data_IF_850740850691
#
_entry.id   IF_850740850691
#
_cell.length_a   1.000
_cell.length_b   1.000
_cell.length_c   1.000
_cell.angle_alpha   90.00
_cell.angle_beta   90.00
_cell.angle_gamma   90.00
#
_symmetry.space_group_name_H-M   'P 1'
#
loop_
_entity.id
_entity.type
_entity.pdbx_description
1 polymer ?
#
# COMPACT_ATOMS: atom_id res chain seq x y z
N UNK A 1 -14.02 18.38 1.81
CA UNK A 1 -13.20 18.00 2.44
C UNK A 1 -12.94 18.24 3.87
N UNK A 2 -11.91 19.55 3.21
CA UNK A 2 -11.46 20.12 4.64
C UNK A 2 -12.28 20.57 6.09
N UNK A 3 -13.55 21.31 5.63
CA UNK A 3 -14.41 21.20 6.74
C UNK A 3 -14.97 20.02 7.17
N UNK A 4 -14.80 18.90 7.08
CA UNK A 4 -15.08 17.56 7.60
C UNK A 4 -13.55 17.45 8.47
N UNK A 5 -12.56 17.44 7.99
CA UNK A 5 -11.58 17.44 8.49
C UNK A 5 -11.52 18.28 10.08
N UNK A 6 -11.73 19.53 9.75
CA UNK A 6 -12.27 20.62 10.84
C UNK A 6 -13.31 20.51 11.64
N UNK A 7 -14.16 19.50 11.25
CA UNK A 7 -15.33 19.04 12.62
C UNK A 7 -14.39 17.77 13.14
N UNK A 8 -14.51 16.97 12.52
CA UNK A 8 -13.30 15.55 13.25
C UNK A 8 -12.48 16.13 14.07
N UNK A 9 -11.31 17.21 13.59
CA UNK A 9 -10.46 17.35 14.80
C UNK A 9 -11.33 18.28 15.93
N UNK A 10 -11.95 18.98 15.72
CA UNK A 10 -13.08 19.97 16.78
C UNK A 10 -13.39 19.04 18.02
N UNK A 11 -13.87 17.90 17.39
CA UNK A 11 -14.44 16.79 18.16
C UNK A 11 -13.33 15.93 18.64
N UNK A 12 -12.56 16.00 18.21
CA UNK A 12 -10.92 15.42 18.74
C UNK A 12 -10.78 16.19 20.55
N UNK A 13 -10.61 17.61 19.69
CA UNK A 13 -9.99 18.15 21.19
C UNK A 13 -10.89 19.07 21.79
N UNK A 14 -12.48 18.56 21.90
CA UNK A 14 -13.87 18.73 22.52
C UNK A 14 -13.36 17.17 23.17
N UNK A 15 -12.31 16.49 22.99
CA UNK A 15 -13.04 15.34 23.49
C UNK A 15 -13.85 14.19 23.50
N UNK A 16 -14.87 14.19 22.56
CA UNK A 16 -15.69 13.67 22.03
C UNK A 16 -15.59 12.45 21.32
N UNK A 17 -14.64 12.93 20.32
CA UNK A 17 -14.38 11.96 19.18
C UNK A 17 -12.67 11.48 20.19
N UNK A 18 -12.50 9.80 20.35
CA UNK A 18 -11.95 9.33 20.87
C UNK A 18 -10.73 8.57 19.65
N UNK A 19 -9.86 9.19 19.09
CA UNK A 19 -9.03 8.97 18.11
C UNK A 19 -8.31 7.51 18.28
N UNK A 20 -7.94 6.95 17.56
CA UNK A 20 -6.81 5.73 17.24
C UNK A 20 -5.73 6.25 17.79
N UNK A 21 -5.09 5.15 18.50
CA UNK A 21 -3.74 5.42 19.31
C UNK A 21 -2.74 3.76 18.88
N UNK A 22 -1.60 4.07 18.36
CA UNK A 22 -0.70 3.07 17.77
C UNK A 22 -0.18 2.29 19.04
N UNK A 23 -0.23 3.19 19.94
CA UNK A 23 0.45 2.96 21.83
C UNK A 23 -0.33 4.27 22.91
N UNK A 24 0.11 3.30 24.08
CA UNK A 24 -1.15 4.12 24.71
C UNK A 24 -0.84 5.60 25.29
N UNK A 25 0.48 6.53 24.78
CA UNK A 25 0.99 7.87 24.52
C UNK A 25 1.11 8.25 23.15
N UNK A 26 0.35 6.97 22.42
CA UNK A 26 0.97 7.74 20.92
C UNK A 26 0.60 8.86 20.22
N UNK A 27 0.30 9.10 18.68
CA UNK A 27 -0.10 10.13 18.29
C UNK A 27 -1.53 9.89 17.70
N UNK A 28 -2.44 10.52 18.23
CA UNK A 28 -3.94 10.24 17.79
C UNK A 28 -3.93 10.02 16.46
N UNK A 29 -5.05 8.98 16.02
CA UNK A 29 -5.03 8.79 14.33
C UNK A 29 -6.65 8.97 14.29
N UNK A 30 -7.40 10.17 13.65
CA UNK A 30 -8.70 10.40 13.96
C UNK A 30 -9.34 10.38 12.09
N UNK A 31 -8.67 10.49 11.32
CA UNK A 31 -8.76 10.28 9.88
C UNK A 31 -7.74 10.78 8.60
N UNK A 32 -8.22 9.54 7.26
CA UNK A 32 -7.58 9.67 6.56
C UNK A 32 -8.01 10.01 5.16
N UNK A 33 -7.67 10.91 4.36
CA UNK A 33 -8.63 11.29 3.33
C UNK A 33 -7.78 11.07 2.33
N UNK A 34 -8.48 10.50 1.24
CA UNK A 34 -7.46 10.70 -0.42
C UNK A 34 -8.66 11.54 -1.08
N UNK A 35 -9.10 12.34 -1.75
CA UNK A 35 -10.15 12.46 -2.77
C UNK A 35 -11.37 13.02 -1.86
N UNK A 36 -12.36 11.79 -2.63
CA UNK A 36 -13.27 11.39 -2.17
C UNK A 36 -13.45 9.82 -1.44
N UNK A 37 -12.22 9.10 -0.96
CA UNK A 37 -12.60 8.23 -0.05
C UNK A 37 -11.76 8.73 0.94
N UNK A 38 -12.33 8.18 2.35
CA UNK A 38 -12.29 8.67 3.49
C UNK A 38 -12.17 7.12 4.44
N UNK A 39 -11.17 7.45 5.29
CA UNK A 39 -11.34 5.96 6.57
C UNK A 39 -11.29 7.07 7.78
N UNK A 40 -12.31 6.73 8.56
CA UNK A 40 -12.23 7.05 10.02
C UNK A 40 -11.83 6.11 10.88
N UNK A 41 -11.07 6.67 12.15
CA UNK A 41 -10.78 6.20 12.83
C UNK A 41 -11.26 6.31 14.79
N UNK A 42 -11.79 5.57 15.44
CA UNK A 42 -12.62 5.83 16.56
C UNK A 42 -12.61 4.56 17.38
N UNK A 43 -12.38 4.54 18.54
CA UNK A 43 -12.32 3.62 19.73
C UNK A 43 -14.48 2.77 19.75
N UNK A 44 -14.03 1.38 19.36
CA UNK A 44 -15.43 1.05 19.92
C UNK A 44 -16.06 1.25 20.63
N UNK A 45 -17.34 1.73 20.82
CA UNK A 45 -17.95 2.56 21.92
C UNK A 45 -18.78 2.77 21.30
N UNK A 46 -20.48 2.36 21.85
CA UNK A 46 -21.30 3.23 21.07
C UNK A 46 -21.60 4.68 21.45
N UNK A 47 -20.89 5.49 22.42
CA UNK A 47 -21.05 7.39 22.52
C UNK A 47 -19.98 7.54 21.10
N UNK A 48 -18.88 6.66 20.37
CA UNK A 48 -18.51 7.29 19.32
C UNK A 48 -19.16 6.77 18.08
N UNK A 49 -20.16 5.95 17.80
CA UNK A 49 -20.66 6.15 17.12
C UNK A 49 -22.15 7.46 16.69
N UNK A 50 -22.01 7.61 17.71
CA UNK A 50 -23.33 8.76 18.16
C UNK A 50 -22.41 10.04 17.07
N UNK A 51 -21.25 10.02 17.53
CA UNK A 51 -20.38 11.34 17.48
C UNK A 51 -19.75 11.45 15.82
N UNK A 52 -19.66 9.97 15.39
CA UNK A 52 -19.68 9.73 14.07
C UNK A 52 -20.70 10.04 13.32
N UNK A 53 -22.08 9.81 13.62
CA UNK A 53 -23.11 9.92 12.82
C UNK A 53 -23.24 11.87 12.32
N UNK A 54 -23.36 11.79 14.22
CA UNK A 54 -23.45 13.42 14.11
C UNK A 54 -22.67 14.38 13.29
N UNK A 55 -20.81 13.85 13.40
CA UNK A 55 -20.19 14.66 12.33
C UNK A 55 -20.60 14.60 10.83
N UNK A 56 -21.09 13.35 10.32
CA UNK A 56 -21.59 13.20 9.09
C UNK A 56 -22.32 13.73 8.58
N UNK A 57 -23.12 13.95 10.10
CA UNK A 57 -24.52 14.14 9.25
C UNK A 57 -24.60 16.22 9.01
N UNK A 58 -24.11 16.62 10.07
CA UNK A 58 -23.66 17.62 10.30
C UNK A 58 -22.87 18.01 8.50
N UNK A 59 -21.72 17.49 8.20
CA UNK A 59 -20.89 17.42 7.24
C UNK A 59 -22.04 17.34 6.29
N UNK A 60 -22.58 16.45 6.10
CA UNK A 60 -23.91 16.02 4.91
C UNK A 60 -24.73 17.99 4.85
N UNK A 61 -25.44 17.96 6.02
CA UNK A 61 -26.01 19.14 5.87
C UNK A 61 -25.47 20.13 5.38
N UNK A 62 -24.12 20.94 5.67
CA UNK A 62 -23.37 21.92 5.09
C UNK A 62 -23.10 21.77 3.89
N UNK A 63 -22.69 20.77 3.12
CA UNK A 63 -22.51 20.24 1.99
C UNK A 63 -23.03 19.43 0.83
N UNK A 64 -24.24 19.49 1.18
CA UNK A 64 -25.22 18.49 0.30
C UNK A 64 -25.17 16.94 0.08
N UNK A 65 -23.29 16.81 0.65
CA UNK A 65 -23.02 15.01 0.06
C UNK A 65 -23.23 14.35 1.26
N UNK A 66 -23.86 13.22 0.85
CA UNK A 66 -24.20 12.16 1.52
C UNK A 66 -23.22 10.94 1.29
N UNK A 67 -23.50 10.10 2.50
CA UNK A 67 -22.06 8.77 2.60
C UNK A 67 -22.92 7.95 2.34
N UNK A 68 -22.21 7.16 0.95
CA UNK A 68 -22.62 6.18 0.71
C UNK A 68 -22.75 4.39 1.49
N UNK A 69 -23.50 4.68 1.94
CA UNK A 69 -23.81 3.61 3.03
C UNK A 69 -23.59 1.91 1.97
N UNK A 70 -23.59 1.80 0.72
CA UNK A 70 -22.98 0.04 0.39
C UNK A 70 -21.80 0.19 -0.17
N UNK A 71 -21.28 1.71 0.14
CA UNK A 71 -19.67 1.36 -0.25
C UNK A 71 -19.14 1.14 1.46
N UNK A 72 -19.52 1.82 2.12
CA UNK A 72 -19.19 2.14 3.70
C UNK A 72 -19.39 0.79 4.45
N UNK A 73 -17.82 0.49 4.47
CA UNK A 73 -17.48 -0.82 5.37
C UNK A 73 -17.22 -0.38 6.81
N UNK A 74 -17.60 -1.09 7.86
CA UNK A 74 -16.93 -1.49 9.32
C UNK A 74 -15.91 -2.28 9.26
N UNK A 75 -14.93 -2.21 10.14
CA UNK A 75 -13.58 -3.09 10.37
C UNK A 75 -13.44 -3.15 11.98
N UNK A 76 -13.59 -4.24 12.88
CA UNK A 76 -13.22 -4.15 14.37
C UNK A 76 -12.13 -4.97 14.57
N UNK A 77 -11.29 -4.41 15.35
CA UNK A 77 -10.53 -5.08 16.14
C UNK A 77 -10.62 -6.34 16.45
N UNK A 78 -9.84 -7.20 16.36
CA UNK A 78 -10.16 -8.59 16.87
C UNK A 78 -10.54 -8.76 18.49
N UNK A 79 -9.92 -7.81 19.30
CA UNK A 79 -10.32 -7.51 20.82
C UNK A 79 -11.97 -7.17 21.08
N UNK A 80 -12.66 -6.64 20.42
CA UNK A 80 -13.88 -5.96 20.16
C UNK A 80 -15.25 -7.35 20.19
N UNK A 81 -15.42 -7.23 21.72
CA UNK A 81 -16.70 -8.14 22.02
C UNK A 81 -17.73 -7.91 21.21
N UNK A 82 -18.44 -9.11 20.60
CA UNK A 82 -19.12 -9.07 19.22
C UNK A 82 -20.06 -8.77 19.23
N UNK A 83 -21.15 -8.59 20.67
CA UNK A 83 -22.45 -7.99 20.74
C UNK A 83 -22.17 -6.34 20.37
N UNK A 84 -20.83 -5.49 20.49
CA UNK A 84 -20.75 -4.23 20.32
C UNK A 84 -20.21 -4.31 19.23
N UNK A 85 -19.71 -5.10 18.37
CA UNK A 85 -19.88 -5.09 16.44
C UNK A 85 -20.66 -4.60 15.92
N UNK A 86 -21.88 -5.84 16.68
CA UNK A 86 -23.14 -5.71 15.85
C UNK A 86 -24.26 -4.22 16.70
N UNK A 87 -24.08 -4.16 17.77
CA UNK A 87 -24.70 -3.12 17.78
C UNK A 87 -24.33 -1.49 16.94
N UNK A 88 -22.78 -1.43 16.76
CA UNK A 88 -22.28 -0.53 16.13
C UNK A 88 -22.64 -0.32 14.57
N UNK A 89 -22.40 -1.66 13.96
CA UNK A 89 -23.21 -1.87 12.79
C UNK A 89 -24.81 -1.94 12.85
N UNK A 90 -25.32 -1.83 13.32
CA UNK A 90 -26.77 -1.58 13.35
C UNK A 90 -27.32 -0.30 13.21
N UNK A 91 -26.34 0.47 14.55
CA UNK A 91 -26.84 2.04 14.62
C UNK A 91 -26.07 2.65 13.26
N UNK A 92 -24.81 2.45 12.40
CA UNK A 92 -24.98 2.80 11.57
C UNK A 92 -25.17 2.79 10.16
N UNK A 93 -25.88 1.06 10.06
CA UNK A 93 -26.28 0.25 8.93
C UNK A 93 -25.13 0.52 7.93
N UNK A 94 -24.00 0.04 8.35
CA UNK A 94 -23.19 -0.31 7.38
C UNK A 94 -22.50 -1.75 7.39
N UNK A 95 -22.02 -1.96 6.24
CA UNK A 95 -21.45 -3.70 6.38
C UNK A 95 -20.29 -4.02 7.19
N UNK A 96 -20.41 -4.88 8.53
CA UNK A 96 -19.60 -5.17 9.29
C UNK A 96 -18.51 -6.36 8.20
N UNK A 97 -16.85 -5.80 8.11
CA UNK A 97 -15.93 -6.84 7.45
C UNK A 97 -14.89 -7.17 7.92
N UNK A 98 -14.38 -8.37 7.45
CA UNK A 98 -12.96 -8.94 8.14
C UNK A 98 -12.15 -8.46 7.44
N UNK A 99 -11.67 -7.60 6.80
CA UNK A 99 -10.82 -6.77 5.97
C UNK A 99 -11.23 -5.61 5.58
N UNK A 100 -10.39 -4.55 5.28
CA UNK A 100 -11.26 -3.31 4.59
C UNK A 100 -10.44 -2.90 3.57
N UNK A 101 -10.48 -4.70 2.84
CA UNK A 101 -9.77 -4.54 1.54
C UNK A 101 -9.20 -4.09 1.12
N UNK A 102 -8.82 -3.22 0.07
CA UNK A 102 -8.20 -2.39 -1.04
C UNK A 102 -8.25 -0.90 -0.62
N UNK A 103 -7.29 -0.28 0.07
CA UNK A 103 -7.32 0.82 -0.10
C UNK A 103 -6.29 1.92 -1.01
N UNK A 104 -6.75 2.49 -2.18
CA UNK A 104 -6.03 3.56 -3.06
C UNK A 104 -5.60 2.00 -3.96
N UNK A 105 -5.89 1.00 -4.18
CA UNK A 105 -5.48 -0.06 -4.78
C UNK A 105 -4.11 -1.11 -4.27
N UNK A 106 -3.74 -0.56 -2.83
CA UNK A 106 -3.23 -1.73 -2.09
C UNK A 106 -3.82 -1.99 -0.95
N UNK A 107 -3.85 -3.31 -0.88
CA UNK A 107 -4.73 -4.35 -0.02
C UNK A 107 -4.02 -4.10 1.62
N UNK A 108 -5.34 -3.80 2.59
CA UNK A 108 -4.56 -3.95 3.73
C UNK A 108 -3.98 -5.33 4.32
N UNK A 109 -2.94 -5.76 4.31
CA UNK A 109 -2.07 -6.84 4.66
C UNK A 109 -1.92 -6.68 6.07
N UNK A 110 -2.82 -7.29 7.02
CA UNK A 110 -3.10 -7.71 8.07
C UNK A 110 -1.53 -8.76 8.52
N UNK A 111 -0.93 -9.78 7.80
CA UNK A 111 -0.16 -10.47 7.62
C UNK A 111 1.29 -10.33 7.10
N UNK A 112 2.09 -11.29 7.04
CA UNK A 112 3.19 -11.63 5.94
C UNK A 112 2.91 -12.04 4.72
N UNK A 113 3.18 -10.84 4.13
CA UNK A 113 2.91 -11.13 2.36
C UNK A 113 3.46 -12.52 1.83
N UNK A 114 2.33 -13.43 1.57
CA UNK A 114 2.15 -14.47 0.47
C UNK A 114 2.44 -14.25 -0.23
N UNK A 115 3.21 -14.85 -1.70
CA UNK A 115 3.14 -14.59 -3.00
C UNK A 115 1.86 -14.50 -3.78
N UNK A 116 0.90 -15.25 -2.87
CA UNK A 116 -0.37 -15.60 -3.56
C UNK A 116 -1.34 -14.04 -3.25
N UNK A 117 -0.79 -13.20 -2.48
CA UNK A 117 -1.05 -11.62 -2.28
C UNK A 117 -0.92 -10.90 -3.60
N UNK A 118 0.09 -11.30 -4.86
CA UNK A 118 0.47 -10.22 -5.58
C UNK A 118 0.24 -10.85 -6.55
N UNK A 119 -0.39 -12.36 -7.12
CA UNK A 119 -0.92 -12.55 -7.80
C UNK A 119 -1.97 -11.80 -9.15
N UNK A 120 -2.58 -10.93 -8.52
CA UNK A 120 -2.78 -9.63 -9.20
C UNK A 120 -2.36 -8.64 -9.48
N UNK A 121 -0.81 -8.46 -9.61
CA UNK A 121 0.31 -7.92 -10.04
C UNK A 121 0.24 -8.60 -11.94
N UNK A 122 0.72 -9.96 -11.39
CA UNK A 122 0.88 -10.73 -12.53
C UNK A 122 -0.21 -10.77 -13.61
N UNK A 123 -1.75 -10.82 -12.87
CA UNK A 123 -2.66 -10.70 -13.79
C UNK A 123 -2.69 -9.48 -14.61
N UNK A 124 -3.05 -7.79 -13.62
CA UNK A 124 -2.62 -7.06 -14.80
C UNK A 124 -1.69 -7.47 -15.62
N UNK A 125 -0.40 -7.48 -15.44
CA UNK A 125 0.82 -7.50 -16.54
C UNK A 125 0.39 -7.90 -17.92
N UNK A 126 0.07 -9.75 -17.30
CA UNK A 126 -0.94 -10.45 -18.82
C UNK A 126 -2.02 -9.52 -18.89
N UNK A 127 -2.70 -9.58 -18.92
CA UNK A 127 -3.57 -8.52 -19.23
C UNK A 127 -3.32 -7.36 -19.67
N UNK A 128 -2.48 -6.61 -20.06
CA UNK A 128 -1.95 -5.32 -20.58
C UNK A 128 -1.16 -6.11 -22.33
N UNK A 129 -0.46 -7.51 -21.91
CA UNK A 129 0.16 -8.11 -22.80
C UNK A 129 -0.76 -8.77 -23.64
N UNK A 130 -1.55 -9.62 -23.51
CA UNK A 130 -2.67 -9.87 -24.40
C UNK A 130 -3.87 -9.09 -24.88
N UNK A 131 -3.59 -7.49 -24.55
CA UNK A 131 -4.47 -6.25 -25.00
C UNK A 131 -3.00 -5.76 -26.54
N UNK A 132 -1.61 -6.44 -26.55
CA UNK A 132 -0.87 -5.96 -27.47
C UNK A 132 -0.81 -7.19 -28.64
N UNK A 133 -0.83 -6.57 -29.83
CA UNK A 133 0.00 -7.33 -30.78
C UNK A 133 0.98 -7.79 -30.87
N UNK A 134 1.98 -8.33 -29.86
CA UNK A 134 3.26 -8.57 -29.67
C UNK A 134 3.92 -8.89 -31.18
N UNK A 135 3.32 -9.58 -31.74
CA UNK A 135 3.57 -10.13 -33.05
C UNK A 135 4.04 -8.87 -34.49
N UNK A 136 3.47 -7.76 -33.93
CA UNK A 136 3.23 -6.58 -34.81
C UNK A 136 4.89 -5.60 -34.70
N UNK A 137 5.18 -6.21 -33.35
CA UNK A 137 6.09 -4.76 -32.92
C UNK A 137 7.33 -5.38 -33.32
N UNK A 138 8.70 -4.57 -33.48
CA UNK A 138 9.75 -4.32 -33.57
C UNK A 138 10.61 -4.76 -31.85
N UNK A 139 11.71 -5.71 -32.26
CA UNK A 139 12.41 -5.76 -30.93
C UNK A 139 12.84 -4.24 -29.92
N UNK A 140 12.93 -3.49 -30.62
CA UNK A 140 13.07 -1.91 -29.79
C UNK A 140 11.59 -1.76 -29.27
N UNK A 141 10.27 -1.78 -29.92
CA UNK A 141 9.47 -1.63 -29.60
C UNK A 141 9.07 -2.53 -28.26
N UNK A 142 9.29 -3.68 -27.99
CA UNK A 142 9.19 -4.67 -27.34
C UNK A 142 9.71 -4.12 -26.21
N UNK A 143 11.29 -4.27 -26.10
CA UNK A 143 11.47 -3.05 -25.31
C UNK A 143 11.37 -2.41 -24.21
N UNK A 144 10.99 -1.03 -25.35
CA UNK A 144 10.30 0.17 -24.62
C UNK A 144 8.98 -0.24 -24.05
N UNK A 145 8.54 -0.64 -24.77
CA UNK A 145 6.94 -1.09 -24.32
C UNK A 145 7.12 -1.90 -22.70
N UNK A 146 8.25 -3.19 -22.76
CA UNK A 146 8.41 -3.91 -21.29
C UNK A 146 9.14 -2.57 -20.35
N UNK A 147 9.62 -1.69 -20.73
CA UNK A 147 10.19 -0.80 -19.73
C UNK A 147 9.44 0.40 -18.84
N UNK A 148 8.97 0.90 -19.87
CA UNK A 148 7.62 2.50 -20.01
C UNK A 148 6.24 1.67 -19.10
N UNK A 149 5.76 0.66 -19.57
CA UNK A 149 4.77 0.38 -19.34
C UNK A 149 4.34 -1.15 -18.27
N UNK A 150 5.21 -2.15 -18.48
CA UNK A 150 5.34 -3.46 -17.82
C UNK A 150 5.78 -3.44 -16.54
N UNK A 151 7.00 -2.94 -16.83
CA UNK A 151 8.04 -2.58 -15.20
C UNK A 151 7.35 -1.23 -13.95
N UNK A 152 6.39 -0.52 -14.72
CA UNK A 152 6.15 0.49 -14.01
C UNK A 152 4.95 0.03 -13.54
N UNK A 153 4.06 -0.85 -13.55
CA UNK A 153 3.06 -1.70 -13.22
C UNK A 153 3.21 -2.06 -11.52
N UNK A 154 4.17 -2.32 -11.44
CA UNK A 154 4.72 -3.08 -9.57
C UNK A 154 4.98 -1.85 -9.14
N UNK A 155 5.20 -0.37 -9.61
CA UNK A 155 6.38 0.55 -9.15
C UNK A 155 5.27 0.80 -7.94
N UNK A 156 4.01 0.54 -7.75
CA UNK A 156 2.67 1.47 -7.64
C UNK A 156 3.14 0.66 -5.94
N UNK A 157 3.07 -1.03 -5.81
CA UNK A 157 3.19 -2.03 -4.76
C UNK A 157 4.44 -1.93 -3.96
N UNK A 158 6.03 -1.66 -4.90
CA UNK A 158 7.19 -1.84 -4.49
C UNK A 158 7.49 -0.15 -3.62
N UNK A 159 7.01 0.64 -3.67
CA UNK A 159 6.69 1.67 -2.81
C UNK A 159 6.09 1.69 -1.55
N UNK A 160 5.60 0.60 -1.11
CA UNK A 160 4.74 0.23 -0.04
C UNK A 160 5.25 -1.25 0.49
N UNK A 161 5.76 -2.13 -0.19
CA UNK A 161 5.57 -3.16 0.30
C UNK A 161 6.80 -4.01 -0.17
N UNK A 162 8.04 -5.06 0.33
CA UNK A 162 8.76 -5.68 -0.17
C UNK A 162 8.15 -6.76 -0.84
N UNK A 163 7.86 -6.96 -2.44
CA UNK A 163 7.90 -8.48 -2.92
C UNK A 163 8.57 -9.14 -2.65
N UNK A 164 8.13 -10.30 -3.10
CA UNK A 164 8.53 -11.87 -2.73
C UNK A 164 9.80 -12.05 -3.81
N UNK A 165 11.01 -12.56 -3.82
CA UNK A 165 11.92 -12.45 -4.72
C UNK A 165 11.08 -13.44 -5.97
N UNK A 166 10.26 -14.40 -5.73
CA UNK A 166 9.64 -15.04 -6.38
C UNK A 166 9.17 -14.83 -7.48
N UNK A 167 7.82 -13.62 -7.03
CA UNK A 167 7.03 -12.54 -7.77
C UNK A 167 7.31 -11.52 -8.41
N UNK A 168 8.81 -11.09 -7.54
CA UNK A 168 9.82 -10.52 -9.11
C UNK A 168 10.67 -11.03 -10.52
N UNK A 169 10.83 -12.48 -10.09
CA UNK A 169 11.19 -13.18 -10.90
C UNK A 169 10.45 -13.64 -11.98
N UNK A 170 9.09 -14.18 -11.56
CA UNK A 170 7.60 -14.35 -12.35
C UNK A 170 7.44 -13.32 -13.15
N UNK A 171 7.24 -12.17 -12.65
CA UNK A 171 7.29 -10.61 -13.29
C UNK A 171 8.37 -10.88 -14.51
N UNK A 172 9.43 -10.73 -14.16
CA UNK A 172 10.73 -10.53 -14.88
C UNK A 172 10.63 -11.79 -16.31
N UNK A 173 10.51 -12.65 -15.78
CA UNK A 173 10.02 -14.25 -16.87
C UNK A 173 8.93 -13.67 -17.63
N UNK A 174 7.79 -12.96 -17.55
CA UNK A 174 6.86 -12.68 -18.62
C UNK A 174 7.50 -11.75 -19.42
N UNK A 175 8.41 -11.09 -18.91
CA UNK A 175 9.00 -9.55 -19.42
C UNK A 175 9.41 -10.13 -20.60
N UNK A 176 10.86 -10.78 -19.82
CA UNK A 176 11.76 -11.55 -20.99
C UNK A 176 10.66 -12.58 -21.93
N UNK A 177 10.27 -13.43 -22.03
CA UNK A 177 9.24 -13.79 -22.28
C UNK A 177 8.52 -12.54 -23.72
N UNK A 178 8.07 -11.73 -23.70
CA UNK A 178 7.61 -10.48 -24.52
C UNK A 178 8.39 -10.12 -25.26
N UNK A 179 9.87 -9.67 -24.90
CA UNK A 179 11.00 -8.94 -25.29
C UNK A 179 11.24 -10.18 -26.39
N UNK A 180 11.36 -11.31 -26.45
CA UNK A 180 12.06 -12.07 -27.19
C UNK A 180 10.85 -12.46 -28.65
N UNK A 181 9.59 -12.82 -27.66
CA UNK A 181 8.31 -13.18 -28.81
C UNK A 181 8.27 -14.30 -28.21
N UNK A 182 8.59 -15.17 -27.38
CA UNK A 182 8.01 -16.17 -26.99
C UNK A 182 6.55 -16.27 -26.44
N UNK A 183 6.07 -17.36 -27.00
CA UNK A 183 4.22 -17.73 -26.57
C UNK A 183 4.56 -19.29 -25.98
N UNK A 184 3.36 -19.33 -25.78
CA UNK A 184 3.07 -21.07 -24.96
C UNK A 184 3.29 -21.68 -25.90
N UNK A 185 2.71 -21.11 -27.21
CA UNK A 185 2.83 -22.18 -28.56
C UNK A 185 3.94 -21.96 -29.41
N UNK A 186 4.97 -20.92 -29.08
CA UNK A 186 5.73 -21.09 -29.85
C UNK A 186 7.31 -20.21 -29.42
N UNK A 187 7.51 -21.29 -28.13
CA UNK A 187 9.00 -21.19 -27.80
C UNK A 187 9.65 -20.49 -28.19
N UNK A 188 10.48 -18.96 -28.37
CA UNK A 188 11.62 -18.21 -28.71
C UNK A 188 12.71 -18.47 -27.56
N UNK A 189 13.92 -18.87 -27.92
CA UNK A 189 14.87 -19.10 -26.90
C UNK A 189 15.41 -17.39 -26.94
N UNK A 190 15.34 -17.16 -25.41
CA UNK A 190 16.30 -15.56 -25.41
C UNK A 190 18.11 -15.90 -25.78
N UNK A 191 17.99 -14.74 -26.72
CA UNK A 191 19.36 -14.78 -26.77
C UNK A 191 20.70 -14.54 -26.09
N UNK A 192 20.16 -13.64 -24.92
CA UNK A 192 21.37 -12.64 -24.02
C UNK A 192 20.44 -13.54 -22.51
N UNK A 193 21.46 -13.50 -21.97
CA UNK A 193 21.00 -13.87 -20.42
C UNK A 193 20.64 -12.24 -19.53
N UNK A 194 19.44 -12.82 -18.31
CA UNK A 194 18.76 -11.38 -18.19
C UNK A 194 19.67 -10.67 -17.30
N UNK A 195 20.55 -11.09 -16.74
CA UNK A 195 21.57 -10.39 -16.19
C UNK A 195 22.19 -9.48 -17.11
N UNK A 196 22.81 -10.00 -18.24
CA UNK A 196 23.31 -8.77 -18.84
C UNK A 196 22.58 -7.44 -19.96
N UNK A 197 21.21 -8.26 -19.95
CA UNK A 197 20.61 -7.19 -20.33
C UNK A 197 20.00 -6.39 -19.66
N UNK A 198 20.27 -6.46 -17.81
CA UNK A 198 19.60 -5.50 -16.85
C UNK A 198 21.09 -5.12 -16.44
N UNK A 199 22.27 -5.01 -17.11
CA UNK A 199 23.43 -4.00 -16.32
C UNK A 199 22.95 -2.05 -17.19
N UNK A 200 23.35 -1.16 -16.94
CA UNK A 200 23.64 0.02 -17.39
C UNK A 200 23.54 0.15 -18.65
N UNK A 201 23.08 0.98 -19.54
CA UNK A 201 22.80 1.45 -21.07
C UNK A 201 24.21 1.77 -21.39
N UNK A 202 25.03 2.06 -20.87
CA UNK A 202 26.56 2.93 -20.91
C UNK A 202 27.40 1.21 -20.61
N UNK A 203 27.19 0.12 -20.53
CA UNK A 203 27.68 -1.02 -20.78
C UNK A 203 27.26 -1.62 -21.64
N UNK A 204 26.52 -1.32 -22.64
CA UNK A 204 26.00 -1.67 -24.33
C UNK A 204 24.18 -2.52 -23.86
N UNK A 205 23.99 -2.88 -23.02
CA UNK A 205 22.65 -3.39 -22.34
C UNK A 205 21.70 -2.61 -23.18
N UNK A 206 20.29 -3.38 -22.24
CA UNK A 206 19.62 -2.85 -22.43
C UNK A 206 18.67 -2.10 -21.19
N UNK A 207 19.39 -1.64 -20.25
CA UNK A 207 18.83 -0.87 -19.33
C UNK A 207 17.79 -1.29 -18.53
N UNK A 208 17.37 -2.19 -18.48
CA UNK A 208 16.14 -2.76 -17.44
C UNK A 208 16.56 -3.29 -16.75
N UNK A 209 16.12 -2.50 -15.34
CA UNK A 209 16.65 -2.87 -13.81
C UNK A 209 15.68 -4.26 -13.31
N UNK A 210 16.86 -5.03 -12.81
CA UNK A 210 16.15 -5.85 -11.97
C UNK A 210 15.01 -5.44 -10.77
N UNK A 211 13.79 -6.07 -10.69
CA UNK A 211 12.61 -5.50 -10.17
C UNK A 211 13.07 -5.80 -8.65
N UNK A 212 13.55 -7.03 -7.68
CA UNK A 212 14.05 -7.09 -6.61
C UNK A 212 15.05 -5.83 -6.21
N UNK A 213 16.21 -5.40 -6.66
CA UNK A 213 17.07 -4.59 -6.59
C UNK A 213 16.24 -2.80 -6.54
N UNK A 214 15.43 -3.19 -7.36
CA UNK A 214 14.59 -1.30 -7.56
C UNK A 214 13.61 -1.24 -6.67
N UNK A 215 12.71 -2.39 -6.21
CA UNK A 215 12.17 -2.67 -4.90
C UNK A 215 13.08 -2.23 -3.43
N UNK A 216 14.20 -2.65 -3.93
CA UNK A 216 14.82 -2.50 -2.41
C UNK A 216 14.90 -0.96 -2.43
N UNK A 217 15.97 -0.77 -3.61
CA UNK A 217 15.64 1.04 -3.59
C UNK A 217 14.36 1.96 -3.11
N UNK A 218 13.00 1.18 -3.69
CA UNK A 218 12.37 2.25 -2.72
C UNK A 218 12.39 1.94 -0.88
N UNK A 219 12.52 0.57 -0.89
CA UNK A 219 12.35 0.40 0.89
C UNK A 219 13.82 1.20 1.15
N UNK A 220 14.78 1.08 0.68
CA UNK A 220 15.88 2.18 0.83
C UNK A 220 15.33 3.82 1.26
N UNK A 221 14.65 4.48 0.01
CA UNK A 221 13.89 5.46 0.00
C UNK A 221 12.58 5.47 1.26
N UNK A 222 11.98 4.86 1.44
CA UNK A 222 11.51 4.60 2.53
C UNK A 222 12.42 4.93 3.89
N UNK A 223 13.32 4.43 4.25
CA UNK A 223 14.01 4.37 5.41
C UNK A 223 14.46 5.17 5.27
N UNK A 224 15.61 6.05 4.34
CA UNK A 224 15.90 7.38 4.03
C UNK A 224 14.83 8.73 4.54
N UNK A 225 13.72 8.37 4.41
CA UNK A 225 12.52 9.30 4.84
C UNK A 225 12.57 9.01 6.59
N UNK A 226 12.67 7.54 6.92
CA UNK A 226 12.36 7.55 8.08
C UNK A 226 13.58 8.98 9.31
N UNK A 227 14.70 8.66 8.37
CA UNK A 227 15.79 9.96 9.13
C UNK A 227 15.76 10.90 8.53
N UNK A 228 15.48 11.21 7.43
CA UNK A 228 15.66 12.84 7.23
C UNK A 228 14.30 13.70 7.19
N UNK A 229 13.26 13.21 7.43
CA UNK A 229 12.00 13.28 7.02
C UNK A 229 10.96 12.88 8.38
N UNK A 230 11.88 13.78 9.82
CA UNK A 230 11.43 13.42 10.95
C UNK A 230 9.61 14.03 11.33
N UNK A 231 9.77 14.97 10.89
CA UNK A 231 8.39 16.08 11.10
C UNK A 231 7.34 15.21 10.34
N UNK A 232 7.31 14.12 9.22
CA UNK A 232 6.47 13.65 8.39
C UNK A 232 5.25 12.82 9.46
N UNK A 233 3.98 13.30 9.35
CA UNK A 233 3.14 12.68 10.17
C UNK A 233 3.48 11.19 10.63
N UNK A 234 3.39 10.14 9.18
CA UNK A 234 4.01 9.04 9.57
C UNK A 234 4.89 8.20 9.74
N UNK A 235 6.03 9.07 9.62
CA UNK A 235 7.65 9.09 10.37
C UNK A 235 7.63 9.23 11.66
N UNK A 236 6.42 10.18 12.06
CA UNK A 236 6.50 10.43 13.80
C UNK A 236 5.64 9.08 14.57
N UNK A 237 4.29 8.54 13.55
CA UNK A 237 4.01 7.40 14.00
C UNK A 237 4.26 6.53 14.35
N UNK A 238 5.63 6.26 13.29
CA UNK A 238 6.11 4.52 13.01
C UNK A 238 7.55 4.64 14.05
N UNK A 239 8.16 5.72 13.97
CA UNK A 239 9.39 5.97 15.14
C UNK A 239 8.78 5.88 16.37
N UNK A 240 7.82 6.34 16.65
CA UNK A 240 6.75 6.37 18.25
C UNK A 240 6.62 4.69 18.31
N UNK A 241 5.93 4.16 17.46
CA UNK A 241 5.28 2.75 17.65
C UNK A 241 6.41 1.55 17.54
N UNK A 242 7.38 2.11 17.17
CA UNK A 242 8.92 1.15 16.97
C UNK A 242 9.87 1.89 18.14
N UNK A 243 9.91 2.63 18.81
CA UNK A 243 10.52 3.21 19.75
C UNK A 243 11.79 4.14 19.30
N UNK A 244 12.08 4.28 17.90
CA UNK A 244 13.49 4.44 17.32
C UNK A 244 13.85 5.70 18.37
N UNK A 245 14.40 5.80 19.08
CA UNK A 245 15.18 7.15 19.70
C UNK A 245 16.60 7.27 18.77
N UNK A 246 17.16 6.58 18.37
CA UNK A 246 18.02 7.18 17.46
C UNK A 246 17.45 7.74 15.95
N UNK A 247 18.41 9.03 15.50
CA UNK A 247 17.87 9.33 14.29
C UNK A 247 18.56 8.27 13.02
N UNK A 248 19.49 7.75 13.36
CA UNK A 248 19.65 6.31 12.57
C UNK A 248 19.26 4.94 13.35
N UNK A 249 19.09 4.05 13.21
CA UNK A 249 18.46 3.09 14.28
C UNK A 249 19.23 2.23 13.64
N UNK A 250 20.06 1.46 14.20
CA UNK A 250 20.72 0.47 14.25
C UNK A 250 20.54 -0.71 14.50
N UNK A 251 19.66 -0.87 14.94
CA UNK A 251 18.18 -2.37 15.05
C UNK A 251 17.06 -1.75 15.14
N UNK A 252 15.77 -2.81 14.98
CA UNK A 252 14.32 -2.89 14.83
C UNK A 252 14.64 -3.61 16.42
N UNK A 253 14.41 -3.31 17.49
CA UNK A 253 14.20 -4.25 18.90
C UNK A 253 13.46 -4.85 19.01
N UNK A 254 12.09 -5.22 17.89
CA UNK A 254 11.32 -5.91 18.31
C UNK A 254 10.67 -7.18 17.23
N UNK A 255 10.66 -8.60 17.77
CA UNK A 255 10.22 -9.62 17.02
C UNK A 255 8.83 -9.13 16.19
N UNK A 256 7.87 -7.89 16.26
CA UNK A 256 6.61 -7.85 15.51
C UNK A 256 6.86 -6.56 14.79
N UNK A 257 8.76 -6.44 14.03
CA UNK A 257 8.64 -5.33 13.12
C UNK A 257 7.88 -5.64 11.56
N UNK A 258 7.25 -4.58 11.15
CA UNK A 258 6.79 -4.83 9.56
C UNK A 258 7.43 -5.49 8.45
N UNK A 259 7.14 -5.50 7.83
CA UNK A 259 8.05 -5.79 6.64
C UNK A 259 9.08 -4.62 6.05
N UNK A 260 7.84 -3.52 6.04
CA UNK A 260 8.74 -2.44 5.94
C UNK A 260 9.74 -1.91 6.45
N UNK A 261 9.83 -1.79 8.02
CA UNK A 261 10.84 -1.47 8.75
C UNK A 261 12.48 -2.76 8.39
N UNK A 262 11.34 -3.97 8.57
CA UNK A 262 13.01 -5.05 8.21
C UNK A 262 13.62 -4.94 7.50
N UNK A 263 13.12 -4.36 6.55
CA UNK A 263 13.73 -4.19 4.98
C UNK A 263 14.79 -2.91 4.96
N UNK A 264 13.95 -1.63 5.68
CA UNK A 264 14.47 -0.38 5.75
C UNK A 264 16.05 -0.27 6.74
N UNK A 265 15.95 -1.24 7.72
CA UNK A 265 17.45 -1.03 8.84
C UNK A 265 18.25 -2.27 8.20
N UNK A 266 17.68 -3.55 7.30
CA UNK A 266 18.39 -4.43 6.73
C UNK A 266 19.19 -3.69 5.45
N UNK A 267 18.68 -2.36 4.57
CA UNK A 267 19.39 -1.55 3.65
C UNK A 267 19.99 -0.83 3.62
N UNK A 268 20.41 -0.22 5.55
CA UNK A 268 20.87 0.83 5.72
C UNK A 268 21.98 0.34 6.38
N UNK A 269 22.28 -1.02 6.83
CA UNK A 269 23.47 -2.01 7.35
C UNK A 269 24.25 -2.44 6.34
#
# INVERSE_FOLDING_TARGET
MERLGHLINGSVSSREWQPFRFIRNGIPVSHLFFADDIILYAKAKQGQTEVIQNVLTTFAMFSGHQVNKRKTEIYFSPNTASWLQDEVSRFLGYQRVESLGKYLGVSFLHAHAKCSDFSFILDKIKDKLNGWASHTLSLAGRVTLAKSALAAIPVYFMQTCILPKKVCNDIEKIMRQFIWGSSEASPKFSLVNWESICQPVKNGSLGIRRLFDFNMAFILKIGFSLVSAIDSFWVRILRQKYKLLEVCPRSVYRQNSTPIMKGSVRGMG
#
